data_IF_586231004303
#
_entry.id   IF_586231004303
#
_cell.length_a   1.000
_cell.length_b   1.000
_cell.length_c   1.000
_cell.angle_alpha   90.00
_cell.angle_beta   90.00
_cell.angle_gamma   90.00
#
_symmetry.space_group_name_H-M   'P 1'
#
loop_
_entity.id
_entity.type
_entity.pdbx_description
1 polymer ?
#
# COMPACT_ATOMS: atom_id res chain seq x y z
N UNK A 1 22.44 34.57 5.58
CA UNK A 1 21.42 34.23 6.68
C UNK A 1 20.00 33.93 6.29
N UNK A 2 19.62 34.52 5.33
CA UNK A 2 17.93 34.32 5.34
C UNK A 2 18.06 32.97 4.42
N UNK A 3 18.87 32.30 3.67
CA UNK A 3 18.46 30.95 3.05
C UNK A 3 18.94 29.72 3.97
N UNK A 4 19.69 30.49 5.08
CA UNK A 4 20.21 29.07 6.18
C UNK A 4 18.71 29.16 7.37
N UNK A 5 17.88 30.25 7.36
CA UNK A 5 16.75 30.12 7.81
C UNK A 5 15.61 29.87 7.50
N UNK A 6 15.89 30.00 6.07
CA UNK A 6 14.31 29.24 5.21
C UNK A 6 14.76 27.87 5.27
N UNK A 7 16.07 26.81 5.52
CA UNK A 7 15.71 25.61 5.33
C UNK A 7 15.76 24.93 6.56
N UNK A 8 16.01 25.95 7.85
CA UNK A 8 15.55 25.57 8.99
C UNK A 8 14.02 25.35 9.14
N UNK A 9 13.32 26.48 8.67
CA UNK A 9 12.32 26.31 8.96
C UNK A 9 11.30 25.23 8.25
N UNK A 10 11.92 24.88 7.20
CA UNK A 10 11.32 23.57 6.05
C UNK A 10 11.64 22.90 6.75
N UNK A 11 12.45 22.02 7.61
CA UNK A 11 13.46 20.94 8.29
C UNK A 11 12.15 21.22 9.73
N UNK A 12 11.98 21.86 10.49
CA UNK A 12 10.81 22.05 11.34
C UNK A 12 9.41 21.48 10.93
N UNK A 13 9.05 22.44 9.80
CA UNK A 13 7.72 21.97 9.45
C UNK A 13 7.61 20.56 9.08
N UNK A 14 8.73 20.47 8.01
CA UNK A 14 8.75 18.71 7.72
C UNK A 14 8.62 17.66 9.02
N UNK A 15 9.32 17.70 10.12
CA UNK A 15 9.27 17.53 11.39
C UNK A 15 8.44 16.92 12.18
N UNK A 16 7.66 18.31 12.18
CA UNK A 16 6.36 18.77 12.60
C UNK A 16 5.17 17.84 11.95
N UNK A 17 5.22 17.51 10.81
CA UNK A 17 4.31 17.32 9.57
C UNK A 17 4.70 15.66 10.18
N UNK A 18 5.94 15.10 10.00
CA UNK A 18 5.84 13.48 10.12
C UNK A 18 5.56 13.12 11.58
N UNK A 19 6.13 13.80 12.78
CA UNK A 19 5.82 13.50 14.12
C UNK A 19 4.13 13.42 14.24
N UNK A 20 3.33 14.31 13.51
CA UNK A 20 2.08 14.55 13.49
C UNK A 20 0.96 13.15 12.94
N UNK A 21 1.41 12.80 11.87
CA UNK A 21 1.10 11.72 11.15
C UNK A 21 1.25 10.46 11.69
N UNK A 22 3.00 10.06 12.28
CA UNK A 22 2.95 9.46 13.27
C UNK A 22 2.24 9.01 14.24
N UNK A 23 1.77 9.99 14.59
CA UNK A 23 0.59 10.29 16.18
C UNK A 23 -0.85 9.65 15.69
N UNK A 24 -1.12 10.43 14.53
CA UNK A 24 -2.42 9.94 13.92
C UNK A 24 -2.59 8.83 13.38
N UNK A 25 -1.39 7.98 13.04
CA UNK A 25 -1.61 6.66 12.59
C UNK A 25 -1.59 6.07 13.69
N UNK A 26 -0.99 6.20 14.79
CA UNK A 26 -1.04 5.08 16.21
C UNK A 26 -2.35 5.41 16.62
N UNK A 27 -2.96 6.79 16.97
CA UNK A 27 -4.08 7.05 17.57
C UNK A 27 -5.00 5.82 16.75
N UNK A 28 -5.29 6.22 15.25
CA UNK A 28 -6.06 5.39 14.41
C UNK A 28 -5.93 4.10 14.45
N UNK A 29 -4.50 3.41 14.88
CA UNK A 29 -4.66 1.95 14.83
C UNK A 29 -5.29 1.45 15.91
N UNK A 30 -4.52 2.08 17.29
CA UNK A 30 -4.55 1.68 18.33
C UNK A 30 -6.56 1.86 19.05
N UNK A 31 -7.05 2.54 17.73
CA UNK A 31 -8.81 2.93 18.51
C UNK A 31 -9.69 1.82 17.43
N UNK A 32 -8.99 1.50 16.51
CA UNK A 32 -9.81 0.65 15.31
C UNK A 32 -10.02 -0.97 15.08
N UNK A 33 -11.08 -1.36 15.01
CA UNK A 33 -11.41 -2.27 15.05
C UNK A 33 -11.03 -3.03 13.50
N UNK A 34 -9.93 -3.46 13.84
CA UNK A 34 -9.21 -4.13 12.50
C UNK A 34 -9.91 -5.75 12.36
N UNK A 35 -10.75 -6.12 10.68
CA UNK A 35 -11.07 -7.76 10.46
C UNK A 35 -10.28 -7.79 9.54
N UNK A 36 -9.43 -8.79 9.17
CA UNK A 36 -8.36 -9.51 8.27
C UNK A 36 -9.20 -10.57 7.33
N UNK A 37 -9.12 -10.06 5.96
CA UNK A 37 -9.85 -11.42 5.29
C UNK A 37 -8.78 -12.07 4.55
N UNK A 38 -8.96 -13.94 4.79
CA UNK A 38 -7.63 -14.42 4.05
C UNK A 38 -6.16 -14.20 4.07
N UNK A 39 -5.82 -13.35 5.46
CA UNK A 39 -4.63 -13.26 5.88
C UNK A 39 -3.24 -14.37 5.53
N UNK A 40 -3.67 -15.88 5.73
CA UNK A 40 -3.43 -17.03 5.54
C UNK A 40 -2.56 -17.54 4.27
N UNK A 41 -3.41 -16.47 3.22
CA UNK A 41 -2.94 -16.36 1.94
C UNK A 41 -1.09 -15.78 1.90
N UNK A 42 -1.12 -14.73 2.83
CA UNK A 42 0.40 -14.30 2.61
C UNK A 42 0.94 -15.12 3.35
N UNK A 43 0.52 -15.58 4.49
CA UNK A 43 1.42 -16.31 5.18
C UNK A 43 1.84 -18.19 4.34
N UNK A 44 0.96 -18.44 3.50
CA UNK A 44 1.53 -20.18 2.90
C UNK A 44 2.14 -19.51 1.66
N UNK A 45 1.92 -18.36 0.86
CA UNK A 45 3.20 -18.17 -0.02
C UNK A 45 3.97 -17.55 0.56
N UNK A 46 4.44 -17.17 1.51
CA UNK A 46 5.48 -16.70 2.24
C UNK A 46 6.66 -18.08 2.30
N UNK A 47 5.92 -19.15 2.99
CA UNK A 47 6.46 -20.37 3.14
C UNK A 47 6.85 -21.44 1.63
N UNK A 48 5.94 -20.78 0.52
CA UNK A 48 6.33 -21.61 -0.61
C UNK A 48 7.09 -20.55 -1.45
N UNK A 49 7.13 -19.81 -1.76
CA UNK A 49 8.57 -18.82 -2.36
C UNK A 49 9.52 -18.06 -1.45
N UNK A 50 9.16 -17.61 -0.10
CA UNK A 50 10.10 -17.19 0.60
C UNK A 50 10.30 -15.44 0.94
N UNK A 51 9.53 -15.15 -0.56
CA UNK A 51 9.30 -13.43 -0.38
C UNK A 51 8.08 -13.56 -1.38
N UNK A 52 7.46 -12.33 -1.26
CA UNK A 52 5.67 -11.45 -2.21
C UNK A 52 6.28 -10.40 -2.34
N UNK A 53 5.11 -9.87 -3.36
CA UNK A 53 5.49 -8.39 -3.79
C UNK A 53 3.97 -8.11 -3.64
N UNK A 54 3.80 -7.14 -2.44
CA UNK A 54 2.66 -6.55 -2.23
C UNK A 54 1.64 -6.03 -2.62
N UNK A 55 1.20 -5.94 -3.41
CA UNK A 55 0.25 -4.47 -4.39
C UNK A 55 -0.89 -4.17 -3.98
N UNK A 56 -1.37 -2.68 -3.22
CA UNK A 56 -2.12 -2.03 -3.21
C UNK A 56 -1.99 -0.68 -3.46
N UNK A 57 -3.51 -0.24 -4.35
CA UNK A 57 -3.77 1.21 -4.59
C UNK A 57 -3.11 2.53 -3.80
N UNK A 58 -2.44 3.61 -4.77
CA UNK A 58 -1.79 4.49 -3.73
C UNK A 58 -2.44 4.81 -2.81
N UNK A 59 -4.06 5.26 -3.18
CA UNK A 59 -5.00 5.80 -2.52
C UNK A 59 -4.83 5.26 -1.04
N UNK A 60 -4.23 4.11 -0.52
CA UNK A 60 -4.35 3.55 0.70
C UNK A 60 -3.03 3.30 1.38
N UNK A 61 -1.58 4.29 0.97
CA UNK A 61 -0.53 4.40 1.74
C UNK A 61 -0.55 4.43 2.96
N UNK A 62 -1.59 5.55 3.19
CA UNK A 62 -1.48 6.43 4.20
C UNK A 62 -1.90 5.24 5.71
N UNK A 63 -2.53 3.87 5.89
CA UNK A 63 -3.05 3.10 6.99
C UNK A 63 -2.16 2.20 6.61
N UNK A 64 -1.77 1.65 5.14
CA UNK A 64 -1.22 0.92 4.95
C UNK A 64 -0.18 0.03 5.71
N UNK A 65 0.73 1.12 6.22
CA UNK A 65 1.92 1.30 7.18
C UNK A 65 1.46 0.88 8.40
N UNK A 66 0.55 1.16 9.39
CA UNK A 66 -0.02 0.69 10.59
C UNK A 66 -0.59 -0.58 9.89
N UNK A 67 -1.15 -0.89 8.81
CA UNK A 67 -1.48 -2.82 9.19
C UNK A 67 -0.68 -3.86 8.57
N UNK A 68 0.29 -3.53 7.91
CA UNK A 68 0.85 -3.79 7.45
C UNK A 68 2.27 -4.31 8.18
N UNK A 69 2.44 -3.43 9.18
CA UNK A 69 4.28 -3.22 9.85
C UNK A 69 4.55 -4.26 10.59
N UNK A 70 4.05 -5.37 10.62
CA UNK A 70 4.43 -6.30 11.56
C UNK A 70 4.71 -7.66 10.14
N UNK A 71 5.01 -7.44 8.63
CA UNK A 71 5.05 -7.80 7.90
C UNK A 71 6.80 -7.87 6.84
N UNK A 72 7.08 -7.75 7.63
CA UNK A 72 9.01 -6.77 7.27
C UNK A 72 9.30 -6.79 5.77
N UNK A 73 8.34 -5.78 5.24
CA UNK A 73 8.47 -5.21 4.01
C UNK A 73 9.11 -4.48 3.47
N UNK A 74 9.61 -4.05 2.67
CA UNK A 74 10.44 -2.83 2.24
C UNK A 74 9.66 -2.22 0.84
N UNK A 75 9.19 -0.72 1.35
CA UNK A 75 8.45 0.20 0.31
C UNK A 75 9.25 0.70 -0.52
N UNK A 76 8.45 0.93 -1.93
CA UNK A 76 9.18 1.77 -2.83
C UNK A 76 8.97 3.23 -2.93
N UNK A 77 9.72 3.94 -2.32
CA UNK A 77 9.33 5.53 -1.96
C UNK A 77 9.88 6.40 -2.41
N UNK A 78 9.67 7.13 -3.49
CA UNK A 78 9.86 8.79 -3.94
C UNK A 78 10.93 9.31 -3.62
N UNK A 79 11.50 9.29 -3.99
CA UNK A 79 13.03 10.52 -3.63
C UNK A 79 12.48 12.06 -4.16
N UNK A 80 11.12 12.33 -3.90
CA UNK A 80 10.64 13.88 -3.75
C UNK A 80 10.57 14.26 -2.37
N UNK A 81 10.55 15.38 -2.01
CA UNK A 81 10.16 16.06 -0.89
C UNK A 81 9.42 15.66 -0.15
N UNK A 82 8.03 15.10 -0.78
CA UNK A 82 7.15 14.51 -0.01
C UNK A 82 7.28 13.14 0.07
N UNK A 83 7.91 12.42 -0.30
CA UNK A 83 8.86 11.38 -0.18
C UNK A 83 9.81 11.20 0.99
N UNK A 84 10.00 11.93 1.18
CA UNK A 84 11.05 12.35 2.62
C UNK A 84 10.31 12.28 3.80
N UNK A 85 9.23 12.82 3.90
CA UNK A 85 7.78 12.47 5.11
C UNK A 85 7.68 10.73 5.00
N UNK A 86 6.98 10.69 3.90
CA UNK A 86 6.43 9.40 4.30
C UNK A 86 7.78 8.26 4.02
N UNK A 87 9.42 7.86 3.73
CA UNK A 87 10.49 7.38 4.41
C UNK A 87 10.56 7.91 5.73
N UNK A 88 10.73 8.52 6.35
CA UNK A 88 10.83 8.81 7.82
C UNK A 88 9.22 8.23 8.82
N UNK A 89 8.26 8.25 8.07
CA UNK A 89 7.36 7.41 8.99
C UNK A 89 7.57 6.10 8.29
N UNK A 90 7.43 5.79 7.20
CA UNK A 90 7.57 4.45 6.87
C UNK A 90 8.74 3.49 7.90
N UNK A 91 9.50 4.22 7.87
CA UNK A 91 10.57 3.47 9.08
C UNK A 91 10.40 3.82 10.45
N UNK A 92 10.07 4.77 10.83
CA UNK A 92 9.43 4.50 12.39
C UNK A 92 9.10 3.44 12.52
N UNK A 93 8.16 2.97 11.23
CA UNK A 93 7.09 1.54 11.89
C UNK A 93 7.40 0.30 11.14
N UNK A 94 8.85 0.32 11.30
CA UNK A 94 9.62 -0.66 11.26
C UNK A 94 9.87 -1.42 9.67
N UNK A 95 9.11 -0.21 8.87
CA UNK A 95 10.10 -0.55 7.09
C UNK A 95 10.89 -0.27 6.57
N UNK A 96 12.11 -1.78 5.86
CA UNK A 96 12.75 -0.90 5.18
C UNK A 96 12.62 -0.11 3.73
N UNK A 97 13.01 0.87 2.99
CA UNK A 97 12.87 1.19 2.31
C UNK A 97 14.00 1.59 0.84
N UNK A 98 13.31 1.22 -0.27
CA UNK A 98 14.00 1.28 -1.96
C UNK A 98 13.81 2.80 -1.92
N UNK A 99 14.81 4.07 -2.49
CA UNK A 99 14.31 5.30 -3.25
C UNK A 99 14.22 4.89 -4.65
N UNK A 100 13.39 5.40 -5.37
CA UNK A 100 12.86 5.65 -6.93
C UNK A 100 11.68 5.63 -6.88
N UNK A 101 11.42 6.08 -8.25
CA UNK A 101 9.91 5.92 -8.75
C UNK A 101 9.80 5.47 -10.26
N UNK A 102 8.95 5.36 -10.97
CA UNK A 102 9.12 5.23 -12.44
C UNK A 102 9.31 6.28 -13.26
N UNK A 103 9.48 7.73 -12.86
CA UNK A 103 10.20 9.25 -13.53
C UNK A 103 11.57 9.24 -13.24
N UNK A 104 11.54 8.88 -11.73
CA UNK A 104 13.38 9.29 -11.38
C UNK A 104 13.83 8.01 -10.60
N UNK A 105 14.82 7.64 -11.16
CA UNK A 105 15.99 6.18 -10.60
C UNK A 105 14.57 5.10 -10.72
N UNK A 106 14.06 4.68 -11.96
CA UNK A 106 13.07 3.51 -11.90
C UNK A 106 13.95 2.21 -12.15
N UNK A 107 14.92 2.37 -13.39
CA UNK A 107 15.44 1.43 -13.54
C UNK A 107 16.43 0.64 -12.42
N UNK A 108 17.27 1.62 -11.85
CA UNK A 108 18.31 1.23 -10.68
C UNK A 108 17.32 0.63 -9.45
N UNK A 109 15.99 1.24 -9.39
CA UNK A 109 14.96 0.71 -8.17
C UNK A 109 14.31 -0.53 -8.45
N UNK A 110 13.90 -0.39 -9.86
CA UNK A 110 13.67 -2.13 -10.12
C UNK A 110 14.44 -3.15 -9.94
N UNK A 111 15.98 -3.13 -10.34
CA UNK A 111 16.83 -3.90 -9.92
C UNK A 111 16.99 -4.25 -8.52
N UNK A 112 17.16 -3.19 -7.66
CA UNK A 112 17.59 -3.47 -6.20
C UNK A 112 16.14 -4.35 -5.61
N UNK A 113 14.76 -3.59 -6.14
CA UNK A 113 13.51 -4.84 -5.59
C UNK A 113 13.90 -5.94 -5.61
N UNK A 114 14.16 -6.65 -7.48
CA UNK A 114 14.09 -7.40 -7.71
C UNK A 114 15.49 -8.67 -7.08
N UNK A 115 16.37 -8.06 -6.48
CA UNK A 115 17.52 -8.50 -6.08
C UNK A 115 16.71 -8.82 -4.21
N UNK A 116 16.27 -8.03 -3.82
CA UNK A 116 15.50 -8.26 -2.38
C UNK A 116 14.61 -9.43 -2.56
N UNK A 117 14.12 -9.34 -3.50
CA UNK A 117 12.98 -10.52 -3.66
C UNK A 117 13.91 -11.86 -3.63
N UNK A 118 14.91 -11.84 -4.50
CA UNK A 118 15.45 -13.17 -4.79
C UNK A 118 15.95 -13.44 -3.25
N UNK A 119 16.60 -12.31 -2.44
CA UNK A 119 17.30 -12.93 -1.54
C UNK A 119 16.47 -12.89 0.07
N UNK A 120 15.00 -12.99 -0.54
CA UNK A 120 14.14 -13.84 0.19
C UNK A 120 13.20 -12.04 0.69
N UNK A 121 13.87 -11.34 0.62
CA UNK A 121 12.75 -10.04 0.92
C UNK A 121 11.84 -9.29 0.19
N UNK A 122 10.56 -9.31 1.08
CA UNK A 122 9.16 -9.50 0.42
C UNK A 122 9.25 -7.55 0.41
N UNK A 123 8.15 -7.22 -1.10
CA UNK A 123 7.80 -5.98 -1.45
C UNK A 123 6.89 -5.52 -1.33
N UNK A 124 6.56 -3.87 -0.90
CA UNK A 124 5.31 -3.59 -1.06
C UNK A 124 5.34 -2.45 -2.47
N UNK A 125 4.46 -2.78 -3.02
CA UNK A 125 4.22 -1.67 -3.93
C UNK A 125 2.96 -1.26 -4.47
N UNK A 126 2.87 0.56 -4.68
CA UNK A 126 1.61 0.87 -5.26
C UNK A 126 1.86 1.22 -6.83
N UNK A 127 0.81 -0.14 -7.81
CA UNK A 127 1.24 -0.40 -8.99
C UNK A 127 0.50 0.44 -9.92
N UNK A 128 -0.16 1.69 -9.28
CA UNK A 128 -0.53 3.15 -10.10
C UNK A 128 0.88 4.41 -10.06
N UNK A 129 1.37 4.07 -9.38
CA UNK A 129 2.56 4.96 -8.77
C UNK A 129 2.60 6.31 -8.41
N UNK A 130 2.72 7.18 -8.15
CA UNK A 130 2.99 8.58 -7.44
C UNK A 130 2.34 9.74 -8.18
N UNK A 131 2.11 9.34 -9.89
CA UNK A 131 1.27 10.25 -10.63
C UNK A 131 0.33 9.76 -11.13
N UNK A 132 -0.50 8.68 -11.01
CA UNK A 132 -1.46 8.45 -11.88
C UNK A 132 -1.33 7.81 -13.26
N UNK A 133 -2.87 7.39 -13.76
CA UNK A 133 -3.68 8.17 -12.70
C UNK A 133 -4.11 6.79 -12.45
N UNK A 134 -5.13 7.07 -11.25
CA UNK A 134 -5.53 6.34 -10.29
C UNK A 134 -5.85 5.22 -10.47
N UNK A 135 -5.66 4.48 -9.99
CA UNK A 135 -5.92 2.19 -10.14
C UNK A 135 -5.63 2.18 -11.71
N UNK A 136 -4.99 2.31 -12.49
CA UNK A 136 -4.42 2.25 -13.78
C UNK A 136 -2.73 1.58 -12.88
N UNK A 137 -2.66 0.14 -13.74
CA UNK A 137 -1.38 -0.19 -13.60
C UNK A 137 -0.23 0.10 -14.38
N UNK A 138 1.06 0.27 -13.52
CA UNK A 138 1.86 0.46 -14.74
C UNK A 138 2.87 -0.97 -14.27
N UNK A 139 3.77 -0.85 -15.78
CA UNK A 139 4.74 -2.13 -16.10
C UNK A 139 5.54 -2.57 -14.75
N UNK A 140 5.84 -1.52 -14.53
CA UNK A 140 6.67 -1.61 -12.82
C UNK A 140 6.89 -3.38 -12.22
N UNK A 141 5.51 -3.23 -11.98
CA UNK A 141 4.67 -4.07 -10.82
C UNK A 141 5.10 -5.58 -11.67
N UNK A 142 4.58 -5.89 -12.74
CA UNK A 142 4.67 -7.12 -13.71
C UNK A 142 6.10 -7.18 -13.80
N UNK A 143 6.43 -6.57 -14.37
CA UNK A 143 8.35 -7.22 -14.91
C UNK A 143 9.10 -6.82 -13.33
N UNK A 144 9.01 -6.40 -12.38
CA UNK A 144 9.15 -6.90 -11.14
C UNK A 144 9.38 -8.03 -10.53
N UNK A 145 7.51 -8.89 -10.64
CA UNK A 145 7.22 -10.41 -10.97
C UNK A 145 7.63 -10.74 -11.80
N UNK A 146 7.72 -10.87 -12.80
CA UNK A 146 8.58 -11.22 -13.93
C UNK A 146 9.88 -11.74 -13.87
N UNK A 147 10.80 -10.76 -13.38
CA UNK A 147 12.39 -11.17 -13.21
C UNK A 147 12.61 -11.56 -12.15
N UNK A 148 11.86 -11.40 -10.78
CA UNK A 148 12.14 -11.71 -9.67
C UNK A 148 11.59 -13.12 -9.74
N UNK A 149 10.28 -14.07 -10.03
CA UNK A 149 9.62 -14.92 -10.28
C UNK A 149 8.90 -15.33 -8.73
N UNK A 150 8.39 -14.84 -8.15
CA UNK A 150 7.68 -14.44 -6.98
C UNK A 150 6.47 -13.59 -7.31
N UNK A 151 5.28 -14.36 -6.44
CA UNK A 151 3.66 -14.03 -7.05
C UNK A 151 3.59 -12.58 -6.49
N UNK A 152 2.64 -11.56 -6.97
CA UNK A 152 1.82 -10.59 -6.63
C UNK A 152 0.91 -10.78 -5.50
N UNK A 153 0.88 -10.34 -4.58
CA UNK A 153 -0.48 -10.63 -3.80
C UNK A 153 -1.08 -9.29 -3.42
N UNK A 154 -2.36 -9.31 -4.10
CA UNK A 154 -3.13 -8.51 -4.29
C UNK A 154 -3.73 -7.90 -2.74
N UNK A 155 -3.80 -6.63 -2.40
CA UNK A 155 -4.24 -6.22 -0.53
C UNK A 155 -4.97 -5.15 -0.94
N UNK A 156 -5.93 -5.00 0.12
CA UNK A 156 -6.80 -3.83 -0.12
C UNK A 156 -7.25 -3.58 1.60
N UNK A 157 -7.70 -2.51 1.89
CA UNK A 157 -8.30 -2.35 2.72
C UNK A 157 -9.02 -1.19 2.93
N UNK A 158 -10.62 -1.32 3.31
CA UNK A 158 -11.28 -0.56 2.95
C UNK A 158 -12.30 -0.03 4.52
N UNK A 159 -12.47 1.43 5.35
CA UNK A 159 -12.60 1.48 6.27
C UNK A 159 -14.39 2.30 6.25
N UNK A 160 -15.09 1.97 7.45
CA UNK A 160 -16.13 2.42 7.37
C UNK A 160 -16.32 3.88 7.62
N UNK A 161 -15.47 4.84 8.29
CA UNK A 161 -15.61 6.00 8.38
C UNK A 161 -14.11 6.31 8.14
N UNK A 162 -14.11 7.26 7.19
CA UNK A 162 -12.93 7.90 6.55
C UNK A 162 -13.11 9.65 5.71
N UNK A 163 -11.87 10.28 5.69
CA UNK A 163 -11.66 11.11 4.69
C UNK A 163 -10.81 11.17 3.61
N UNK A 164 -11.74 11.52 2.56
CA UNK A 164 -11.03 11.05 1.28
C UNK A 164 -10.56 12.68 0.68
N UNK A 165 -9.36 12.36 0.79
CA UNK A 165 -8.80 14.00 0.14
C UNK A 165 -8.76 14.27 -0.93
N UNK A 166 -8.76 15.56 -1.54
CA UNK A 166 -9.24 16.25 -3.14
C UNK A 166 -7.39 15.77 -4.33
N UNK A 167 -7.11 15.24 -4.00
CA UNK A 167 -5.97 14.70 -4.25
C UNK A 167 -6.23 13.53 -5.48
N UNK A 168 -4.86 13.91 -6.60
CA UNK A 168 -4.89 12.93 -7.40
C UNK A 168 -5.92 11.51 -7.29
N UNK A 169 -5.29 10.67 -6.70
CA UNK A 169 -5.61 9.19 -5.87
C UNK A 169 -6.75 9.68 -5.25
N UNK A 170 -7.60 10.58 -4.88
CA UNK A 170 -8.05 10.68 -3.94
C UNK A 170 -7.87 9.48 -2.54
N UNK A 171 -6.87 10.05 -1.65
CA UNK A 171 -6.33 9.67 -0.82
C UNK A 171 -7.37 9.29 0.61
N UNK A 172 -6.98 7.99 1.11
CA UNK A 172 -7.92 7.23 2.23
C UNK A 172 -7.19 7.46 3.47
N UNK A 173 -8.32 8.60 4.47
CA UNK A 173 -7.40 8.25 6.04
C UNK A 173 -8.57 7.88 6.32
N UNK A 174 -8.48 6.70 7.40
CA UNK A 174 -9.28 6.19 8.01
C UNK A 174 -9.55 7.19 9.37
N UNK A 175 -10.27 7.49 10.44
CA UNK A 175 -10.82 7.92 10.96
C UNK A 175 -10.74 7.19 12.51
N UNK A 176 -10.12 7.80 13.46
CA UNK A 176 -10.27 7.14 14.67
C UNK A 176 -11.94 6.69 15.22
N UNK A 177 -11.41 5.39 16.11
CA UNK A 177 -12.40 4.86 16.63
C UNK A 177 -13.31 3.88 15.33
N UNK A 178 -12.85 3.96 14.08
CA UNK A 178 -13.83 3.30 12.79
C UNK A 178 -13.60 1.68 12.86
N UNK A 179 -14.18 1.02 12.21
CA UNK A 179 -13.96 -0.26 11.74
C UNK A 179 -13.10 -0.44 10.45
N UNK A 180 -12.52 -1.36 10.36
CA UNK A 180 -11.75 -1.76 8.83
C UNK A 180 -11.60 -2.85 8.43
N UNK A 181 -11.97 -3.07 7.33
CA UNK A 181 -11.35 -4.73 6.82
C UNK A 181 -10.80 -4.81 6.08
N UNK A 182 -9.52 -5.22 5.88
CA UNK A 182 -8.36 -5.57 4.96
C UNK A 182 -8.83 -6.82 4.47
N UNK A 183 -8.59 -7.03 3.49
CA UNK A 183 -8.30 -8.23 2.51
C UNK A 183 -7.47 -9.01 1.63
N UNK A 184 -6.74 -10.11 1.94
CA UNK A 184 -5.96 -10.49 0.55
C UNK A 184 -6.45 -10.95 -0.21
N UNK A 185 -5.89 -10.68 -1.38
CA UNK A 185 -6.40 -11.44 -2.45
C UNK A 185 -5.07 -13.01 -2.97
N UNK A 186 -5.68 -13.72 -3.94
CA UNK A 186 -4.91 -15.10 -4.04
C UNK A 186 -3.86 -14.20 -4.93
N UNK A 187 -2.58 -15.41 -4.97
CA UNK A 187 -1.43 -15.05 -5.54
C UNK A 187 -1.62 -15.04 -7.09
N UNK A 188 -1.12 -13.64 -7.47
CA UNK A 188 -0.95 -13.92 -9.01
C UNK A 188 0.04 -13.53 -9.83
N UNK A 189 0.65 -14.94 -10.23
CA UNK A 189 1.77 -14.97 -10.99
C UNK A 189 1.52 -14.72 -12.15
N UNK A 190 2.94 -13.86 -12.66
CA UNK A 190 3.43 -13.36 -13.87
C UNK A 190 4.33 -14.36 -14.68
N UNK A 191 4.36 -15.31 -16.10
CA UNK A 191 4.63 -16.31 -16.90
C UNK A 191 6.36 -16.03 -16.89
N UNK A 192 7.40 -16.16 -16.86
CA UNK A 192 8.86 -16.39 -16.79
C UNK A 192 9.29 -15.62 -18.02
N UNK A 193 8.52 -16.32 -19.50
CA UNK A 193 8.36 -16.27 -21.02
C UNK A 193 7.82 -15.17 -21.31
N UNK A 194 7.00 -14.28 -20.43
CA UNK A 194 6.09 -13.18 -20.98
C UNK A 194 6.56 -12.30 -21.91
N UNK A 195 6.00 -11.70 -23.23
CA UNK A 195 6.50 -11.42 -23.90
C UNK A 195 6.40 -9.53 -23.74
N UNK A 196 7.19 -8.48 -24.38
CA UNK A 196 7.24 -7.02 -24.33
C UNK A 196 5.77 -6.53 -24.37
N UNK A 197 5.32 -7.49 -25.51
CA UNK A 197 4.22 -6.66 -26.19
C UNK A 197 2.89 -7.44 -24.94
N UNK A 198 3.17 -8.55 -24.33
CA UNK A 198 2.03 -9.13 -23.32
C UNK A 198 1.93 -8.42 -22.66
N UNK A 199 2.67 -7.59 -21.83
CA UNK A 199 3.06 -6.90 -20.67
C UNK A 199 1.51 -6.08 -20.21
N UNK A 200 1.20 -4.95 -21.42
CA UNK A 200 -0.19 -4.19 -20.71
C UNK A 200 -1.49 -5.08 -21.00
N UNK A 201 -1.56 -6.36 -21.33
CA UNK A 201 -2.68 -7.44 -21.07
C UNK A 201 -2.17 -7.82 -19.70
N UNK A 202 -1.65 -8.37 -19.24
CA UNK A 202 -0.92 -8.56 -17.88
C UNK A 202 -1.13 -7.86 -16.86
N UNK A 203 -0.95 -6.52 -17.05
CA UNK A 203 -1.10 -5.49 -16.22
C UNK A 203 -2.76 -5.10 -16.03
N UNK A 204 -3.81 -5.07 -17.25
CA UNK A 204 -5.42 -5.11 -17.45
C UNK A 204 -5.70 -6.45 -16.62
N UNK A 205 -5.02 -8.05 -16.50
CA UNK A 205 -5.62 -8.81 -15.54
C UNK A 205 -5.72 -8.32 -13.88
N UNK A 206 -4.20 -7.92 -13.47
CA UNK A 206 -3.99 -7.78 -12.37
C UNK A 206 -5.03 -6.49 -11.82
N UNK A 207 -5.32 -5.35 -12.76
CA UNK A 207 -5.79 -4.03 -12.74
C UNK A 207 -7.41 -4.45 -12.12
N UNK A 208 -7.96 -5.23 -13.02
CA UNK A 208 -9.10 -6.06 -12.62
C UNK A 208 -9.36 -6.86 -11.03
N UNK A 209 -8.28 -7.58 -11.25
CA UNK A 209 -8.60 -8.14 -9.55
C UNK A 209 -7.91 -7.30 -8.47
N UNK A 210 -7.25 -6.41 -8.88
CA UNK A 210 -7.28 -5.04 -7.99
C UNK A 210 -8.50 -5.04 -7.65
N UNK A 211 -8.98 -4.21 -8.38
CA UNK A 211 -10.52 -3.55 -8.45
C UNK A 211 -11.83 -4.35 -7.63
N UNK A 212 -11.67 -5.40 -8.33
CA UNK A 212 -12.63 -6.80 -7.54
C UNK A 212 -12.48 -6.51 -6.64
N UNK A 213 -11.07 -7.12 -5.74
CA UNK A 213 -10.92 -7.03 -4.79
C UNK A 213 -11.35 -5.69 -3.46
N UNK A 214 -11.01 -4.61 -4.28
CA UNK A 214 -11.61 -3.15 -3.18
C UNK A 214 -12.97 -3.37 -3.47
N UNK A 215 -13.84 -3.18 -4.50
CA UNK A 215 -15.07 -3.67 -4.14
C UNK A 215 -15.61 -4.43 -3.41
N UNK A 216 -14.96 -5.56 -2.81
CA UNK A 216 -15.73 -6.68 -2.48
C UNK A 216 -15.64 -6.70 -1.10
N UNK A 217 -14.44 -5.80 -0.44
CA UNK A 217 -14.02 -5.03 0.77
C UNK A 217 -14.80 -3.95 1.16
N UNK A 218 -15.12 -3.31 0.33
CA UNK A 218 -16.34 -1.75 0.14
C UNK A 218 -17.77 -2.24 0.50
N UNK A 219 -17.93 -3.53 -0.04
CA UNK A 219 -19.57 -4.28 0.13
C UNK A 219 -19.30 -4.89 1.02
N UNK A 220 -18.48 -5.55 1.94
CA UNK A 220 -18.44 -5.99 3.24
C UNK A 220 -18.84 -5.21 4.67
N UNK A 221 -17.86 -3.94 4.25
CA UNK A 221 -17.70 -3.00 5.06
C UNK A 221 -19.03 -1.89 5.60
N UNK A 222 -19.54 -1.97 3.75
CA UNK A 222 -20.93 -1.73 4.05
C UNK A 222 -22.20 -2.34 4.94
N UNK A 223 -22.13 -3.94 4.53
CA UNK A 223 -22.90 -4.83 4.99
C UNK A 223 -23.24 -4.93 6.56
N UNK A 224 -21.88 -4.86 7.06
CA UNK A 224 -21.76 -4.42 8.46
C UNK A 224 -22.54 -3.11 9.05
N UNK A 225 -22.74 -2.20 8.35
CA UNK A 225 -23.76 -1.08 8.71
C UNK A 225 -25.16 -1.46 8.98
N UNK A 226 -25.54 -2.05 8.21
CA UNK A 226 -26.96 -2.79 8.02
C UNK A 226 -27.15 -3.89 9.26
N UNK A 227 -26.76 -4.75 9.48
CA UNK A 227 -26.99 -5.46 10.84
C UNK A 227 -26.55 -5.03 12.11
N UNK A 228 -26.02 -3.39 12.16
CA UNK A 228 -26.16 -2.65 13.53
C UNK A 228 -26.98 -1.60 13.91
N UNK A 229 -27.95 -1.87 12.62
CA UNK A 229 -29.55 -0.90 12.65
C UNK A 229 -30.05 -1.71 12.69
N UNK A 230 -30.27 -2.86 12.78
CA UNK A 230 -31.62 -3.64 12.60
C UNK A 230 -31.32 -4.10 13.62
N UNK A 231 -30.47 -4.54 14.62
CA UNK A 231 -30.23 -4.56 15.94
C UNK A 231 -30.53 -4.01 17.37
N UNK A 232 -30.66 -2.43 16.95
CA UNK A 232 -30.67 -1.21 17.62
C UNK A 232 -31.89 -0.66 17.57
N UNK A 233 -33.07 -1.26 16.64
CA UNK A 233 -34.60 -1.32 16.38
C UNK A 233 -35.67 -2.22 16.87
N UNK A 234 -34.85 -3.29 17.60
CA UNK A 234 -34.95 -4.24 18.17
C UNK A 234 -35.23 -4.26 19.71
N UNK A 235 -34.51 -3.29 19.96
CA UNK A 235 -34.59 -3.29 21.89
C UNK A 235 -35.42 -2.18 22.50
N UNK A 236 -36.69 -1.71 21.39
CA UNK A 236 -37.25 -0.47 21.84
C UNK A 236 -39.15 -1.13 21.71
#
# INVERSE_FOLDING_TARGET
MKEAKSSLKRRFQRWLITKTLMLLIRITGNTTRIKSNNQQILKTTLQEYGSVIVATWHQNIYFSVWLLRNQELTALISSSDDGEVIYDVFTHFGYQAVRGSTTRGGIPALKQLIKLLKDKTSVAITPDGPLGPPEKIQSGVVLLAKYSGVPIIPWHYEAKHLWKLKSWDRHKIPKPFTTIVESFGEPFHVPKELLPEEVPVICGKLEVILQELALKTGEEISTQKSNHKITATSIK
#
